data_IF_788989659103
#
_entry.id   IF_788989659103
#
_cell.length_a   1.000
_cell.length_b   1.000
_cell.length_c   1.000
_cell.angle_alpha   90.00
_cell.angle_beta   90.00
_cell.angle_gamma   90.00
#
_symmetry.space_group_name_H-M   'P 1'
#
loop_
_entity.id
_entity.type
_entity.pdbx_description
1 polymer ?
#
# COMPACT_ATOMS: atom_id res chain seq x y z
N UNK A 1 13.53 -12.23 5.74
CA UNK A 1 12.46 -11.79 5.90
C UNK A 1 12.53 -9.83 5.60
N UNK A 2 12.89 -9.54 4.79
CA UNK A 2 13.35 -7.76 4.84
C UNK A 2 12.12 -7.39 5.45
N UNK A 3 12.52 -6.51 6.68
CA UNK A 3 11.86 -6.12 7.60
C UNK A 3 11.48 -4.81 7.00
N UNK A 4 11.16 -4.23 6.04
CA UNK A 4 11.17 -3.02 5.61
C UNK A 4 9.16 -2.67 6.14
N UNK A 5 9.54 -1.61 6.93
CA UNK A 5 8.80 -0.20 7.67
C UNK A 5 7.41 -0.87 7.10
N UNK A 6 6.09 -0.95 7.94
CA UNK A 6 5.06 -0.58 7.39
C UNK A 6 4.49 0.78 6.73
N UNK A 7 3.95 0.39 5.30
CA UNK A 7 4.09 2.02 5.01
C UNK A 7 2.72 2.65 5.88
N UNK A 8 2.64 4.03 5.57
CA UNK A 8 1.51 4.99 6.45
C UNK A 8 0.01 4.22 6.10
N UNK A 9 -0.15 3.79 5.04
CA UNK A 9 -1.61 3.51 4.64
C UNK A 9 -1.68 2.13 5.38
N UNK A 10 -0.73 1.47 5.13
CA UNK A 10 -0.98 0.11 6.21
C UNK A 10 -1.19 0.04 7.79
N UNK A 11 0.05 1.23 8.27
CA UNK A 11 -0.56 1.60 9.75
C UNK A 11 -1.71 2.09 9.76
N UNK A 12 -2.07 3.30 9.04
CA UNK A 12 -3.58 3.55 9.43
C UNK A 12 -4.59 2.60 9.15
N UNK A 13 -4.77 1.41 8.14
CA UNK A 13 -5.49 0.38 8.15
C UNK A 13 -5.48 -0.40 9.25
N UNK A 14 -3.88 -0.59 10.13
CA UNK A 14 -4.08 -1.17 11.27
C UNK A 14 -4.95 -0.51 12.40
N UNK A 15 -4.26 0.65 12.75
CA UNK A 15 -5.08 1.77 13.53
C UNK A 15 -6.69 1.70 13.44
N UNK A 16 -7.43 1.14 12.22
CA UNK A 16 -8.51 2.12 11.87
C UNK A 16 -9.35 0.34 12.36
N UNK A 17 -8.93 -0.54 12.39
CA UNK A 17 -9.42 -1.95 13.13
C UNK A 17 -9.23 -2.01 14.67
N UNK A 18 -7.93 -1.83 15.21
CA UNK A 18 -7.62 -1.50 16.55
C UNK A 18 -8.62 -0.59 17.34
N UNK A 19 -8.78 0.63 16.18
CA UNK A 19 -9.94 1.29 16.94
C UNK A 19 -11.27 0.84 17.57
N UNK A 20 -11.71 0.33 16.34
CA UNK A 20 -12.84 -0.71 15.65
C UNK A 20 -13.50 -1.71 17.15
N UNK A 21 -11.84 -2.44 16.87
CA UNK A 21 -11.95 -3.46 17.87
C UNK A 21 -12.29 -2.82 19.42
N UNK A 22 -11.30 -1.52 19.81
CA UNK A 22 -11.87 -0.74 21.15
C UNK A 22 -12.42 -0.35 21.49
N UNK A 23 -13.89 0.01 20.36
CA UNK A 23 -14.54 0.44 20.55
C UNK A 23 -16.25 -0.53 21.41
N UNK A 24 -15.89 -1.64 20.74
CA UNK A 24 -16.70 -2.80 21.00
C UNK A 24 -16.15 -3.03 22.63
N UNK A 25 -15.20 -3.36 22.94
CA UNK A 25 -14.48 -3.60 23.86
C UNK A 25 -15.53 -3.04 25.14
N UNK A 26 -15.26 -1.33 24.78
CA UNK A 26 -15.64 -0.45 25.81
C UNK A 26 -16.88 -0.49 26.05
N UNK A 27 -18.02 -1.45 25.24
CA UNK A 27 -19.38 -1.74 26.01
C UNK A 27 -19.42 -2.54 26.34
N UNK A 28 -18.11 -3.53 26.71
CA UNK A 28 -18.17 -5.26 27.26
C UNK A 28 -19.54 -5.31 27.71
N UNK A 29 -19.45 -4.21 28.84
CA UNK A 29 -20.39 -4.17 30.29
C UNK A 29 -22.04 -4.75 30.07
N UNK A 30 -22.00 -4.16 28.78
CA UNK A 30 -23.57 -4.59 27.82
C UNK A 30 -24.50 -5.58 27.48
N UNK A 31 -25.25 -6.54 28.32
CA UNK A 31 -25.70 -7.73 27.58
C UNK A 31 -26.10 -7.61 26.27
N UNK A 32 -26.51 -6.83 25.68
CA UNK A 32 -26.64 -6.60 24.49
C UNK A 32 -25.82 -5.43 23.36
N UNK A 33 -24.50 -5.55 23.05
CA UNK A 33 -24.12 -4.57 22.34
C UNK A 33 -24.39 -4.47 21.10
N UNK A 34 -24.33 -3.33 20.42
CA UNK A 34 -25.10 -2.42 19.18
C UNK A 34 -23.57 -2.73 18.48
N UNK A 35 -23.31 -3.85 17.70
CA UNK A 35 -21.85 -3.87 17.03
C UNK A 35 -22.55 -3.32 15.79
N UNK A 36 -22.23 -2.43 15.15
CA UNK A 36 -21.85 -1.66 14.00
C UNK A 36 -21.15 -1.91 12.87
N UNK A 37 -21.52 -1.44 11.56
CA UNK A 37 -20.95 -2.60 10.46
C UNK A 37 -18.88 -2.63 10.64
N UNK A 38 -18.35 -3.65 10.28
CA UNK A 38 -16.56 -2.69 10.13
C UNK A 38 -16.29 -2.49 8.86
N UNK A 39 -17.20 -2.37 8.20
CA UNK A 39 -17.31 -1.95 6.32
C UNK A 39 -16.37 -0.80 6.30
N UNK A 40 -15.18 -0.50 5.72
CA UNK A 40 -14.64 1.15 5.61
C UNK A 40 -13.69 1.89 6.54
N UNK A 41 -13.88 0.44 7.82
CA UNK A 41 -13.26 0.61 9.35
C UNK A 41 -11.78 -0.30 9.29
N UNK A 42 -11.16 -0.16 7.97
CA UNK A 42 -10.10 -1.54 7.42
C UNK A 42 -10.22 -2.81 7.97
N UNK A 43 -12.04 -3.06 7.12
CA UNK A 43 -12.55 -4.02 6.90
C UNK A 43 -13.00 -4.19 5.45
N UNK A 44 -13.45 -5.11 4.89
CA UNK A 44 -14.13 -5.32 3.63
C UNK A 44 -14.96 -6.35 3.88
N UNK A 45 -16.07 -6.44 2.91
CA UNK A 45 -17.07 -7.82 2.65
C UNK A 45 -16.84 -8.60 1.33
N UNK A 46 -16.11 -9.95 1.71
CA UNK A 46 -16.30 -10.53 0.52
C UNK A 46 -16.16 -12.19 0.97
N UNK A 47 -17.23 -12.57 0.21
CA UNK A 47 -17.69 -14.09 0.15
C UNK A 47 -18.88 -13.70 1.51
N UNK A 48 -19.42 -13.08 1.59
CA UNK A 48 -19.65 -12.91 3.19
C UNK A 48 -18.97 -12.86 4.42
N UNK A 49 -17.63 -13.17 4.41
CA UNK A 49 -16.39 -12.88 5.35
C UNK A 49 -15.99 -11.65 5.38
N UNK A 50 -16.14 -11.15 6.76
CA UNK A 50 -15.05 -10.00 7.27
C UNK A 50 -13.70 -10.38 6.44
N UNK A 51 -12.93 -9.67 5.88
CA UNK A 51 -11.44 -9.73 5.39
C UNK A 51 -10.84 -8.34 5.68
N UNK A 52 -9.78 -8.26 6.32
CA UNK A 52 -8.95 -7.12 7.23
C UNK A 52 -8.36 -6.48 5.71
N UNK A 53 -8.63 -5.03 5.43
CA UNK A 53 -7.79 -4.26 4.40
C UNK A 53 -6.55 -3.94 5.01
N UNK A 54 -5.49 -4.67 4.44
CA UNK A 54 -4.24 -4.41 4.55
C UNK A 54 -3.26 -3.21 4.08
N UNK A 55 -3.79 -2.59 2.68
CA UNK A 55 -2.96 -1.58 1.91
C UNK A 55 -4.26 -1.12 0.92
N UNK A 56 -4.79 0.14 0.80
CA UNK A 56 -5.41 0.81 -0.03
C UNK A 56 -4.58 1.22 -1.21
N UNK A 57 -2.84 1.50 -0.79
CA UNK A 57 -2.43 2.41 -1.92
C UNK A 57 -1.46 0.93 -2.23
N UNK A 58 -1.08 1.14 -3.59
CA UNK A 58 0.13 0.27 -4.38
C UNK A 58 1.08 -0.15 -3.64
N UNK A 59 1.67 -1.34 -3.40
CA UNK A 59 2.75 -1.67 -2.90
C UNK A 59 3.79 -0.88 -3.70
N UNK A 60 4.39 -0.47 -2.96
CA UNK A 60 5.99 0.31 -3.22
C UNK A 60 6.82 -0.25 -4.59
N UNK A 61 6.52 -1.25 -5.02
CA UNK A 61 7.50 -1.52 -5.85
C UNK A 61 7.00 -1.20 -7.22
N UNK A 62 5.55 -0.68 -7.35
CA UNK A 62 4.99 -0.23 -8.73
C UNK A 62 5.63 1.64 -8.35
N UNK A 63 5.35 2.15 -7.59
CA UNK A 63 5.89 3.54 -7.10
C UNK A 63 6.99 3.87 -7.84
N UNK A 64 8.11 2.91 -7.47
CA UNK A 64 9.28 2.65 -7.13
C UNK A 64 9.85 2.85 -9.20
N UNK A 65 8.96 2.27 -9.46
CA UNK A 65 9.48 2.04 -10.93
C UNK A 65 9.94 3.75 -11.73
N UNK A 66 9.64 4.59 -11.09
CA UNK A 66 9.87 6.60 -11.36
C UNK A 66 10.99 6.73 -10.99
N UNK A 67 11.70 5.91 -9.93
CA UNK A 67 12.97 5.69 -9.78
C UNK A 67 14.33 4.95 -10.38
N UNK A 68 13.72 4.48 -11.50
CA UNK A 68 14.77 3.54 -12.34
C UNK A 68 15.56 5.04 -13.56
N UNK A 69 16.68 5.38 -12.50
CA UNK A 69 17.22 6.19 -13.43
C UNK A 69 18.59 5.13 -14.19
N UNK A 70 18.74 5.28 -15.76
CA UNK A 70 20.03 4.74 -16.32
C UNK A 70 20.93 5.55 -16.23
N UNK A 71 21.68 4.94 -16.27
CA UNK A 71 23.84 5.63 -16.04
C UNK A 71 23.78 5.56 -17.77
N UNK A 72 23.06 5.94 -18.66
CA UNK A 72 23.39 6.40 -20.15
C UNK A 72 23.82 7.56 -19.92
N UNK A 73 25.11 7.87 -20.67
CA UNK A 73 25.21 9.14 -20.98
C UNK A 73 25.04 9.98 -21.96
N UNK A 74 24.81 8.97 -23.23
CA UNK A 74 24.04 9.80 -24.74
C UNK A 74 23.22 8.43 -25.51
N UNK A 75 22.12 8.51 -25.74
CA UNK A 75 21.58 7.63 -26.68
C UNK A 75 20.87 6.47 -25.89
N UNK A 76 20.16 6.79 -25.39
CA UNK A 76 19.61 5.37 -24.28
C UNK A 76 19.10 3.73 -25.56
N UNK A 77 20.32 2.69 -25.73
CA UNK A 77 19.68 1.74 -26.64
C UNK A 77 19.05 0.28 -25.97
N UNK A 78 19.21 -0.99 -26.32
CA UNK A 78 19.11 -2.00 -25.61
C UNK A 78 19.58 -2.55 -24.38
N UNK A 79 20.71 -2.07 -24.16
CA UNK A 79 20.94 -1.94 -22.79
C UNK A 79 20.99 -1.36 -21.62
N UNK A 80 19.98 -0.28 -22.33
CA UNK A 80 19.10 1.16 -20.61
C UNK A 80 18.19 0.30 -19.98
N UNK A 81 18.63 0.56 -18.72
CA UNK A 81 17.63 -0.18 -17.32
C UNK A 81 16.19 0.53 -17.58
N UNK A 82 16.37 2.03 -18.08
CA UNK A 82 14.53 2.28 -18.00
C UNK A 82 14.28 1.87 -19.28
N UNK A 83 15.33 1.42 -20.58
CA UNK A 83 14.49 0.92 -22.17
C UNK A 83 13.99 -1.07 -21.47
N UNK A 84 15.06 -1.32 -20.77
CA UNK A 84 14.96 -3.15 -20.49
C UNK A 84 13.19 -3.17 -19.53
N UNK A 85 12.97 -1.68 -19.06
CA UNK A 85 11.58 -2.07 -18.06
C UNK A 85 10.55 -1.02 -19.03
N UNK A 86 10.60 -0.97 -20.15
CA UNK A 86 9.86 -0.23 -21.20
C UNK A 86 9.10 1.05 -20.54
N UNK A 87 10.17 1.89 -20.07
CA UNK A 87 10.08 2.98 -19.18
C UNK A 87 11.05 4.26 -20.09
N UNK A 88 10.12 5.86 -20.41
CA UNK A 88 10.87 6.80 -20.62
C UNK A 88 12.07 7.27 -20.16
N UNK A 89 12.84 7.86 -20.38
CA UNK A 89 14.51 8.65 -19.80
C UNK A 89 13.83 10.04 -19.39
N UNK A 90 12.75 10.38 -19.08
CA UNK A 90 12.57 11.38 -18.03
C UNK A 90 13.20 12.10 -17.07
N UNK A 91 13.95 11.34 -16.49
CA UNK A 91 14.86 12.07 -15.42
C UNK A 91 15.91 11.23 -14.97
N UNK A 92 16.29 11.31 -16.64
CA UNK A 92 18.12 10.46 -16.97
C UNK A 92 18.85 11.61 -17.69
N UNK A 93 20.40 11.70 -17.18
CA UNK A 93 21.25 12.45 -17.83
C UNK A 93 21.06 12.12 -19.48
N UNK A 94 20.95 10.95 -20.09
CA UNK A 94 20.70 10.59 -20.97
C UNK A 94 19.83 11.29 -21.94
N UNK A 95 18.64 11.99 -21.90
CA UNK A 95 17.77 12.89 -22.11
C UNK A 95 18.36 14.69 -22.24
N UNK A 96 19.58 14.83 -22.39
CA UNK A 96 19.82 16.21 -22.68
C UNK A 96 20.72 16.28 -23.77
#
# INVERSE_FOLDING_TARGET
>A
MESIPPTQDALLQHTRRAAYQSQIWSTSDEPLQDIPSPEGIGWTKEKDMWQPVWITLPVSSKACLELVKCGCKKGCTARCSCRRVNWKCSSCNCDK
#
